data_IF_875455521666
#
_entry.id   IF_875455521666
#
_cell.length_a   1.000
_cell.length_b   1.000
_cell.length_c   1.000
_cell.angle_alpha   90.00
_cell.angle_beta   90.00
_cell.angle_gamma   90.00
#
_symmetry.space_group_name_H-M   'P 1'
#
loop_
_entity.id
_entity.type
_entity.pdbx_description
1 polymer ?
#
# COMPACT_ATOMS: atom_id res chain seq x y z
N UNK A 1 2.70 19.28 7.02
CA UNK A 1 2.88 17.90 6.02
C UNK A 1 3.43 16.56 6.29
N UNK A 2 2.46 15.72 6.10
CA UNK A 2 3.22 14.33 6.47
C UNK A 2 4.23 14.32 5.18
N UNK A 3 5.04 13.89 5.73
CA UNK A 3 6.49 13.27 4.47
C UNK A 3 6.79 11.91 4.61
N UNK A 4 6.84 11.48 3.63
CA UNK A 4 7.50 10.34 3.48
C UNK A 4 8.68 9.78 3.88
N UNK A 5 8.34 9.51 5.00
CA UNK A 5 9.87 8.76 6.09
C UNK A 5 10.41 8.14 5.74
N UNK A 6 11.42 8.36 4.96
CA UNK A 6 13.15 7.55 4.62
C UNK A 6 12.51 6.38 4.12
N UNK A 7 11.88 6.18 3.17
CA UNK A 7 11.40 5.07 2.15
C UNK A 7 11.41 4.88 1.13
N UNK A 8 11.92 3.40 1.02
CA UNK A 8 12.49 2.44 -0.06
C UNK A 8 11.66 1.61 -0.87
N UNK A 9 11.56 1.14 -2.38
CA UNK A 9 11.10 0.52 -2.80
C UNK A 9 12.30 -0.86 -2.78
N UNK A 10 12.11 -2.08 -2.66
CA UNK A 10 13.21 -3.28 -2.60
C UNK A 10 12.41 -4.05 -3.59
N UNK A 11 12.90 -4.35 -4.86
CA UNK A 11 12.26 -5.24 -5.69
C UNK A 11 12.40 -6.96 -5.03
N UNK A 12 11.51 -7.67 -4.85
CA UNK A 12 11.60 -9.03 -4.37
C UNK A 12 12.20 -10.04 -5.97
N UNK A 13 12.37 -9.54 -6.81
CA UNK A 13 12.47 -10.81 -8.54
C UNK A 13 11.35 -11.61 -8.18
N UNK A 14 10.09 -11.58 -7.79
CA UNK A 14 9.33 -12.32 -7.71
C UNK A 14 8.05 -11.84 -8.76
N UNK A 15 7.34 -13.17 -9.81
CA UNK A 15 6.52 -12.83 -9.98
C UNK A 15 4.93 -13.64 -9.38
N UNK A 16 4.06 -13.02 -8.59
CA UNK A 16 3.26 -13.89 -7.73
C UNK A 16 2.39 -13.52 -7.82
N UNK A 17 1.27 -14.51 -8.52
CA UNK A 17 -0.01 -14.90 -8.42
C UNK A 17 -1.12 -15.81 -7.58
N UNK A 18 -1.58 -15.20 -7.02
CA UNK A 18 -3.14 -16.01 -6.35
C UNK A 18 -4.51 -16.78 -7.07
N UNK A 19 -4.73 -17.21 -6.01
CA UNK A 19 -5.95 -17.90 -6.61
C UNK A 19 -7.18 -16.76 -6.35
N UNK A 20 -8.56 -16.91 -7.41
CA UNK A 20 -9.47 -16.26 -7.47
C UNK A 20 -10.37 -16.03 -5.97
N UNK A 21 -9.93 -14.41 -5.43
CA UNK A 21 -10.45 -14.46 -4.32
C UNK A 21 -9.48 -14.07 -3.74
N UNK A 22 -7.86 -14.64 -3.99
CA UNK A 22 -7.21 -14.43 -2.39
C UNK A 22 -6.38 -13.00 -2.67
N UNK A 23 -5.58 -12.72 -1.67
CA UNK A 23 -4.27 -11.64 -2.04
C UNK A 23 -3.13 -11.90 -0.98
N UNK A 24 -2.10 -11.29 -1.94
CA UNK A 24 -0.81 -11.75 -0.87
C UNK A 24 -0.58 -10.17 0.00
N UNK A 25 -0.89 -10.51 1.64
CA UNK A 25 -0.42 -9.64 2.71
C UNK A 25 1.03 -9.87 2.78
N UNK A 26 1.94 -8.37 2.17
CA UNK A 26 3.23 -8.23 2.48
C UNK A 26 2.94 -7.16 3.78
N UNK A 27 4.35 -8.34 4.52
CA UNK A 27 3.85 -7.71 5.83
C UNK A 27 5.83 -8.08 6.55
N UNK A 28 5.77 -6.96 7.69
CA UNK A 28 7.12 -7.48 8.84
C UNK A 28 7.62 -8.52 8.69
N UNK A 29 8.66 -8.91 9.25
CA UNK A 29 8.39 -9.94 9.69
C UNK A 29 8.77 -9.95 11.60
N UNK A 30 7.59 -11.25 11.95
CA UNK A 30 7.85 -10.65 13.95
C UNK A 30 9.08 -11.25 14.56
N UNK A 31 9.48 -10.32 15.46
CA UNK A 31 10.66 -10.47 16.08
C UNK A 31 11.45 -10.75 15.71
N UNK A 32 11.84 -9.99 14.87
CA UNK A 32 13.25 -9.73 13.47
C UNK A 32 14.03 -8.68 13.75
N UNK A 33 14.50 -8.28 15.05
CA UNK A 33 15.10 -6.83 15.23
C UNK A 33 16.24 -6.50 14.19
N UNK A 34 15.59 -5.18 13.17
CA UNK A 34 16.06 -4.84 12.04
C UNK A 34 15.79 -3.30 12.35
N UNK A 35 17.21 -2.27 11.88
CA UNK A 35 16.66 -0.39 11.36
C UNK A 35 15.87 -0.26 10.66
N UNK A 36 15.18 -0.87 10.07
CA UNK A 36 14.03 -0.84 8.98
C UNK A 36 12.78 -1.82 8.91
N UNK A 37 11.77 -1.59 8.76
CA UNK A 37 10.81 -2.48 9.09
C UNK A 37 9.64 -2.07 7.78
N UNK A 38 8.95 -3.29 7.31
CA UNK A 38 8.57 -3.99 5.89
C UNK A 38 7.13 -2.87 6.14
N UNK A 39 6.37 -1.95 5.77
CA UNK A 39 5.12 -1.60 5.49
C UNK A 39 4.20 -2.73 5.05
N UNK A 40 3.33 -2.77 5.64
CA UNK A 40 1.90 -3.89 5.66
C UNK A 40 1.29 -2.99 4.22
N UNK A 41 1.06 -4.06 3.52
CA UNK A 41 0.76 -4.01 1.87
C UNK A 41 -0.08 -5.21 1.31
N UNK A 42 -1.43 -4.86 0.98
CA UNK A 42 -2.29 -6.03 0.43
C UNK A 42 -2.41 -5.84 -1.46
N UNK A 43 -1.89 -7.25 -1.90
CA UNK A 43 -2.00 -6.72 -3.28
C UNK A 43 -2.59 -8.25 -4.01
N UNK A 44 -3.18 -7.39 -4.88
CA UNK A 44 -4.83 -8.07 -5.54
C UNK A 44 -4.07 -9.18 -7.11
N UNK A 45 -3.16 -10.22 -6.96
CA UNK A 45 -2.55 -10.90 -7.90
C UNK A 45 -3.31 -11.42 -8.47
N UNK A 46 -3.79 -11.85 -8.28
CA UNK A 46 -5.29 -12.57 -9.48
C UNK A 46 -5.90 -11.72 -10.30
N UNK A 47 -6.15 -10.34 -9.65
CA UNK A 47 -6.95 -9.38 -10.85
C UNK A 47 -5.47 -8.45 -11.28
N UNK A 48 -5.02 -8.15 -10.81
CA UNK A 48 -4.14 -7.40 -11.78
C UNK A 48 -2.27 -7.43 -11.56
N UNK A 49 -2.08 -8.71 -12.73
CA UNK A 49 -1.15 -9.37 -12.59
C UNK A 49 0.29 -8.32 -12.59
N UNK A 50 0.88 -7.69 -12.16
CA UNK A 50 2.40 -6.97 -12.42
C UNK A 50 2.57 -7.32 -13.46
N UNK A 51 3.27 -6.12 -14.67
CA UNK A 51 4.14 -6.26 -15.57
C UNK A 51 5.42 -6.10 -15.11
N UNK A 52 5.70 -6.25 -13.08
CA UNK A 52 7.17 -5.85 -13.00
C UNK A 52 7.01 -6.77 -11.75
N UNK A 53 8.46 -7.18 -11.23
CA UNK A 53 8.30 -7.96 -10.38
C UNK A 53 7.76 -7.76 -9.37
N UNK A 54 7.34 -7.87 -8.03
CA UNK A 54 6.73 -7.53 -6.74
C UNK A 54 7.99 -6.82 -6.10
N UNK A 55 7.49 -6.09 -5.24
CA UNK A 55 8.26 -4.59 -4.46
C UNK A 55 7.45 -4.61 -2.80
N UNK A 56 8.54 -5.02 -1.87
CA UNK A 56 8.05 -4.86 -0.23
C UNK A 56 8.79 -3.49 -0.46
N UNK A 57 7.86 -2.19 0.71
CA UNK A 57 7.96 -0.97 1.20
C UNK A 57 9.11 -0.64 2.26
N UNK A 58 10.15 -0.76 2.49
CA UNK A 58 11.14 -0.13 3.52
C UNK A 58 11.20 0.91 4.30
N UNK A 59 10.46 1.38 5.41
CA UNK A 59 10.82 2.23 6.04
C UNK A 59 11.84 1.85 7.06
N UNK A 60 12.95 3.18 6.65
CA UNK A 60 13.93 2.76 7.88
C UNK A 60 13.50 4.03 9.34
N UNK A 61 13.95 3.10 10.44
CA UNK A 61 14.36 3.60 11.29
C UNK A 61 14.53 5.71 11.41
N UNK A 62 14.00 6.32 12.02
CA UNK A 62 14.57 7.61 12.07
C UNK A 62 15.94 7.99 12.42
N UNK A 63 16.19 7.26 13.70
CA UNK A 63 17.99 7.22 13.70
C UNK A 63 18.73 6.79 13.08
N UNK A 64 18.29 5.38 11.83
CA UNK A 64 19.05 5.02 10.90
C UNK A 64 19.53 6.07 9.10
N UNK A 65 20.87 6.17 9.60
CA UNK A 65 21.51 6.94 8.75
C UNK A 65 21.75 6.35 7.12
N UNK A 66 22.21 4.63 7.48
CA UNK A 66 22.21 3.64 6.58
C UNK A 66 21.63 1.99 6.94
N UNK A 67 21.00 1.51 6.29
CA UNK A 67 20.89 0.07 6.50
C UNK A 67 21.65 -0.79 5.42
N UNK A 68 22.18 -1.91 5.86
CA UNK A 68 22.23 -2.70 5.36
C UNK A 68 22.36 -4.12 5.36
N UNK A 69 21.77 -4.72 4.09
CA UNK A 69 20.85 -5.85 4.26
C UNK A 69 21.69 -7.31 3.40
N UNK A 70 21.82 -8.20 4.31
CA UNK A 70 23.02 -8.80 3.79
C UNK A 70 22.33 -9.58 2.57
N UNK A 71 23.09 -10.67 1.77
CA UNK A 71 22.39 -11.70 0.56
C UNK A 71 21.80 -12.97 1.41
N UNK A 72 20.39 -12.90 0.99
CA UNK A 72 19.78 -14.33 1.87
C UNK A 72 18.94 -13.87 2.57
N UNK A 73 19.32 -12.24 3.63
CA UNK A 73 18.63 -12.23 4.49
C UNK A 73 17.05 -11.58 4.27
N UNK A 74 15.82 -12.53 5.04
CA UNK A 74 14.53 -12.60 4.64
C UNK A 74 13.75 -10.89 4.86
N UNK A 75 13.50 -10.30 3.49
CA UNK A 75 13.66 -9.28 3.81
C UNK A 75 11.49 -8.94 4.18
N UNK A 76 10.89 -9.55 3.80
CA UNK A 76 9.37 -9.59 4.44
C UNK A 76 8.44 -10.64 4.65
N UNK A 77 7.63 -11.33 5.05
CA UNK A 77 6.97 -11.92 4.96
C UNK A 77 5.68 -11.66 3.83
N UNK A 78 5.29 -12.82 2.83
CA UNK A 78 4.11 -12.92 2.25
C UNK A 78 3.32 -14.02 2.51
N UNK A 79 1.99 -13.76 2.55
CA UNK A 79 1.00 -14.36 3.46
C UNK A 79 -0.46 -14.32 2.34
N UNK A 80 -0.95 -15.65 1.58
CA UNK A 80 -1.94 -15.54 0.92
C UNK A 80 -2.88 -15.29 1.99
N UNK A 81 -4.10 -14.64 1.98
CA UNK A 81 -5.17 -14.01 2.24
C UNK A 81 -6.49 -14.14 1.92
N UNK A 82 -7.77 -14.75 2.39
CA UNK A 82 -8.66 -14.83 1.60
C UNK A 82 -9.49 -13.37 1.47
N UNK A 83 -10.35 -12.93 0.26
CA UNK A 83 -11.31 -12.11 0.67
C UNK A 83 -12.93 -12.37 0.83
N UNK A 84 -13.04 -12.19 1.76
CA UNK A 84 -14.22 -13.08 2.02
C UNK A 84 -15.78 -12.23 1.90
N UNK A 85 -14.95 -10.70 1.97
CA UNK A 85 -16.21 -9.44 2.14
C UNK A 85 -15.96 -8.62 1.02
N UNK A 86 -14.72 -8.36 0.40
CA UNK A 86 -14.39 -7.22 -0.34
C UNK A 86 -14.38 -8.03 -1.80
N UNK A 87 -14.82 -7.78 -2.38
CA UNK A 87 -14.40 -7.89 -3.93
C UNK A 87 -14.29 -6.54 -4.87
N UNK A 88 -13.30 -6.62 -5.78
CA UNK A 88 -13.17 -5.41 -6.81
C UNK A 88 -13.63 -6.06 -8.03
N UNK A 89 -14.34 -5.05 -8.59
CA UNK A 89 -14.77 -5.00 -10.11
C UNK A 89 -14.73 -4.18 -11.45
N UNK A 90 -14.53 -4.13 -12.53
CA UNK A 90 -13.95 -3.44 -13.51
C UNK A 90 -15.82 -2.58 -13.70
N UNK A 91 -15.41 -1.07 -13.13
CA UNK A 91 -15.78 0.00 -13.52
C UNK A 91 -15.89 -0.24 -15.36
N UNK A 92 -17.26 -0.10 -15.69
CA UNK A 92 -17.53 0.40 -17.11
C UNK A 92 -17.40 1.93 -17.42
N UNK A 93 -17.08 2.03 -18.69
CA UNK A 93 -16.68 3.75 -18.59
C UNK A 93 -17.73 5.09 -18.30
N UNK A 94 -19.16 4.10 -18.54
CA UNK A 94 -20.07 5.09 -17.51
C UNK A 94 -20.24 5.49 -16.07
N UNK A 95 -19.54 3.96 -15.42
CA UNK A 95 -19.53 3.95 -13.95
C UNK A 95 -18.26 4.96 -13.91
N UNK A 96 -16.98 4.90 -14.31
CA UNK A 96 -15.95 5.53 -14.41
C UNK A 96 -16.42 6.82 -14.45
N UNK A 97 -16.60 7.29 -15.16
CA UNK A 97 -17.08 8.45 -16.35
C UNK A 97 -17.46 9.64 -14.82
N UNK A 98 -19.07 8.52 -14.53
CA UNK A 98 -19.26 9.13 -13.46
C UNK A 98 -18.58 9.68 -11.86
N UNK A 99 -17.84 8.41 -11.97
CA UNK A 99 -16.97 8.71 -10.42
C UNK A 99 -16.06 9.38 -10.35
N UNK A 100 -15.21 9.79 -11.58
CA UNK A 100 -14.35 10.14 -11.86
C UNK A 100 -15.04 11.83 -11.68
N UNK A 101 -15.74 12.29 -12.30
CA UNK A 101 -16.85 13.24 -12.01
C UNK A 101 -17.02 13.94 -10.64
N UNK A 102 -17.50 12.73 -10.15
CA UNK A 102 -17.71 13.20 -8.33
C UNK A 102 -16.30 13.22 -7.85
N UNK A 103 -15.10 12.93 -7.97
CA UNK A 103 -13.64 12.90 -7.54
C UNK A 103 -13.39 14.44 -7.95
N UNK A 104 -13.15 14.81 -9.03
CA UNK A 104 -13.28 16.33 -9.46
C UNK A 104 -14.06 17.22 -8.62
N UNK A 105 -15.10 17.04 -8.88
CA UNK A 105 -16.15 18.37 -7.91
C UNK A 105 -15.64 18.09 -6.39
N UNK A 106 -15.55 16.88 -5.73
CA UNK A 106 -14.88 16.67 -4.52
C UNK A 106 -13.40 17.20 -4.08
N UNK A 107 -12.47 17.11 -5.29
CA UNK A 107 -11.36 17.41 -5.30
C UNK A 107 -11.49 19.29 -5.26
N UNK A 108 -12.28 19.91 -6.09
CA UNK A 108 -12.65 20.96 -6.73
C UNK A 108 -13.09 21.98 -4.64
N UNK A 109 -14.07 21.20 -4.26
CA UNK A 109 -15.13 21.53 -3.09
C UNK A 109 -13.61 21.24 -2.04
N UNK A 110 -13.27 20.44 -1.53
CA UNK A 110 -12.01 20.10 -0.46
C UNK A 110 -10.93 19.51 -0.62
N UNK A 111 -10.02 19.40 -2.12
CA UNK A 111 -8.73 19.75 -2.38
C UNK A 111 -8.29 21.20 -2.90
N UNK A 112 -9.20 21.80 -2.42
CA UNK A 112 -7.98 23.57 -2.26
C UNK A 112 -7.73 23.80 -0.62
N UNK A 113 -6.57 23.46 -0.45
CA UNK A 113 -5.91 24.02 0.53
C UNK A 113 -5.67 25.66 0.29
N UNK A 114 -5.96 26.29 1.53
CA UNK A 114 -5.76 27.74 1.36
C UNK A 114 -4.75 27.98 0.86
N UNK A 115 -4.93 29.85 -0.01
CA UNK A 115 -3.83 30.38 -1.04
C UNK A 115 -3.15 30.51 -0.01
N UNK A 116 -2.07 29.81 0.35
CA UNK A 116 -0.51 30.17 0.82
C UNK A 116 0.85 29.40 -0.01
N UNK A 117 1.72 29.93 0.45
CA UNK A 117 2.93 29.79 -0.30
C UNK A 117 3.45 27.98 -0.40
N UNK A 118 2.44 27.53 0.78
CA UNK A 118 2.89 26.37 0.90
C UNK A 118 1.83 25.50 1.35
N UNK A 119 1.40 24.54 0.70
CA UNK A 119 -0.60 23.51 0.62
C UNK A 119 -0.11 22.79 1.93
N UNK A 120 -1.02 22.60 2.70
CA UNK A 120 -0.34 22.02 3.80
C UNK A 120 -1.64 20.82 3.98
N UNK A 121 -1.34 19.26 3.67
CA UNK A 121 -2.31 18.70 3.24
C UNK A 121 -2.33 17.63 4.29
N UNK A 122 -1.65 17.53 5.11
CA UNK A 122 -1.90 16.58 6.95
C UNK A 122 -3.44 16.99 7.28
N UNK A 123 -3.90 15.64 6.89
CA UNK A 123 -5.22 15.36 7.22
C UNK A 123 -6.16 15.24 6.68
N UNK A 124 -6.24 15.56 5.64
CA UNK A 124 -6.89 15.34 4.06
C UNK A 124 -7.68 13.98 3.84
N UNK A 125 -6.89 12.57 4.53
CA UNK A 125 -7.02 11.67 4.57
C UNK A 125 -7.58 10.89 6.30
N UNK A 126 -7.15 11.66 6.93
CA UNK A 126 -7.04 11.03 8.56
C UNK A 126 -8.85 10.87 8.60
N UNK A 127 -9.81 11.25 7.90
CA UNK A 127 -11.13 10.97 8.52
C UNK A 127 -11.57 9.61 7.98
N UNK A 128 -10.95 9.14 6.79
CA UNK A 128 -11.76 8.64 5.61
C UNK A 128 -10.94 6.80 5.92
N UNK A 129 -9.63 6.37 6.96
CA UNK A 129 -9.17 5.68 7.41
C UNK A 129 -9.97 4.81 8.34
N UNK A 130 -10.62 4.06 7.92
CA UNK A 130 -11.84 2.92 8.70
C UNK A 130 -10.30 2.16 9.07
N UNK A 131 -10.39 1.60 9.54
CA UNK A 131 -9.31 0.10 9.77
C UNK A 131 -9.79 -0.60 9.17
N UNK A 132 -9.23 -1.47 7.78
CA UNK A 132 -9.53 -2.54 7.18
C UNK A 132 -9.39 -3.90 8.20
N UNK A 133 -10.66 -4.17 8.18
CA UNK A 133 -10.33 -5.95 8.83
C UNK A 133 -10.11 -6.92 7.98
N UNK A 134 -8.81 -7.46 8.22
CA UNK A 134 -8.42 -8.64 7.53
C UNK A 134 -8.63 -10.28 8.48
N UNK A 135 -8.97 -10.74 8.29
CA UNK A 135 -8.87 -12.31 8.96
C UNK A 135 -8.24 -13.06 8.04
N UNK A 136 -6.89 -13.26 9.02
CA UNK A 136 -6.16 -14.62 8.91
C UNK A 136 -6.62 -15.38 9.52
N UNK A 137 -7.34 -16.92 8.22
CA UNK A 137 -7.94 -18.48 8.44
C UNK A 137 -6.47 -19.10 8.44
N UNK A 138 -6.52 -20.03 9.32
CA UNK A 138 -5.08 -20.91 9.76
C UNK A 138 -6.14 -22.40 9.13
#
# INVERSE_FOLDING_TARGET
APKLRRQMKVSTFLYLATDPGEVLLFTDIPHLPRPFRVLPALVETDWYPASYAWHCVLEMDEDADRIVIERGEPLCRIVPVKRDTFFAKEMDDDQFGAFFDRGQAWLARHGKGEPGPMMDITGAYGRQQAKSQFRVVT
#
